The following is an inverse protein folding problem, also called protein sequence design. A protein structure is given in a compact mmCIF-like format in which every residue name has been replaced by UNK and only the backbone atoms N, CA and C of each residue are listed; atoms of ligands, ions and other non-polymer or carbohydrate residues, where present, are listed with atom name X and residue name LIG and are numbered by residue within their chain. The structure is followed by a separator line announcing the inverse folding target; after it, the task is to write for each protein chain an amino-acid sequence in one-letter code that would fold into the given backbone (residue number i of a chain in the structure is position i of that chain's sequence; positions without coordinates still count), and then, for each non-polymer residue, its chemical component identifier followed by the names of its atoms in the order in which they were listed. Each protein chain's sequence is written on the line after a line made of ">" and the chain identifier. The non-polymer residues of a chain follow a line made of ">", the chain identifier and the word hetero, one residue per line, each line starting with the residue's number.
data_IF_966725908032
#
_entry.id   IF_966725908032
#
_cell.length_a   1.000
_cell.length_b   1.000
_cell.length_c   1.000
_cell.angle_alpha   90.00
_cell.angle_beta   90.00
_cell.angle_gamma   90.00
#
_symmetry.space_group_name_H-M   'P 1'
#
loop_
_entity.id
_entity.type
_entity.pdbx_description
1 polymer ?
#
# COMPACT_ATOMS: atom_id res chain seq x y z
N UNK A 1 1.85 -62.70 11.83
CA UNK A 1 3.13 -61.94 11.66
C UNK A 1 2.61 -60.79 10.14
N UNK A 2 1.55 -59.84 10.52
CA UNK A 2 0.62 -59.19 8.83
C UNK A 2 0.51 -57.65 9.57
N UNK A 3 1.22 -56.79 8.48
CA UNK A 3 1.10 -55.66 9.11
C UNK A 3 0.53 -54.85 8.14
N UNK A 4 -0.90 -54.24 8.34
CA UNK A 4 -1.71 -53.41 7.44
C UNK A 4 -1.12 -52.37 7.32
N UNK A 5 -0.36 -51.75 6.23
CA UNK A 5 -0.16 -50.35 5.76
C UNK A 5 -0.86 -49.38 5.44
N UNK A 6 -1.31 -48.36 6.76
CA UNK A 6 -2.38 -47.41 6.79
C UNK A 6 -1.88 -46.08 5.37
N UNK A 7 -2.19 -46.22 4.34
CA UNK A 7 -2.69 -44.88 3.47
C UNK A 7 -3.07 -43.57 4.50
N UNK A 8 -2.10 -43.13 4.58
CA UNK A 8 -2.57 -41.11 5.83
C UNK A 8 -3.18 -40.73 4.41
N UNK A 9 -4.48 -40.30 4.21
CA UNK A 9 -5.65 -39.57 3.37
C UNK A 9 -4.80 -38.01 3.58
N UNK A 10 -3.62 -37.60 2.02
CA UNK A 10 -3.88 -36.18 2.23
C UNK A 10 -4.85 -35.03 2.27
N UNK A 11 -4.63 -34.44 3.78
CA UNK A 11 -5.95 -33.99 3.81
C UNK A 11 -5.28 -32.91 3.08
N UNK A 12 -6.89 -32.44 1.57
CA UNK A 12 -7.15 -31.70 0.71
C UNK A 12 -7.16 -30.66 1.52
N UNK A 13 -6.67 -29.34 1.22
CA UNK A 13 -7.31 -28.20 2.12
C UNK A 13 -8.09 -27.74 0.98
N UNK A 14 -9.32 -27.99 1.42
CA UNK A 14 -10.16 -26.20 1.17
C UNK A 14 -10.13 -24.95 1.37
N UNK A 15 -9.81 -24.71 -0.22
CA UNK A 15 -9.55 -22.93 -0.06
C UNK A 15 -11.06 -22.06 -0.28
N UNK A 16 -11.01 -21.62 1.42
CA UNK A 16 -12.20 -20.95 1.14
C UNK A 16 -11.99 -19.43 0.04
N UNK A 17 -13.01 -18.70 -0.17
CA UNK A 17 -12.67 -17.50 -0.79
C UNK A 17 -11.56 -16.82 -0.57
N UNK A 18 -10.63 -16.45 -0.81
CA UNK A 18 -9.42 -15.78 -0.71
C UNK A 18 -10.16 -13.87 0.08
N UNK A 19 -9.61 -13.79 0.87
CA UNK A 19 -10.06 -12.32 1.58
C UNK A 19 -9.10 -11.21 0.37
N UNK A 20 -10.10 -10.00 -0.28
CA UNK A 20 -9.43 -9.09 -0.83
C UNK A 20 -7.91 -8.84 -0.70
N UNK A 21 -8.05 -8.22 0.66
CA UNK A 21 -6.86 -7.75 1.27
C UNK A 21 -6.12 -8.69 1.38
N UNK A 22 -5.30 -9.87 1.09
CA UNK A 22 -4.80 -10.54 0.81
C UNK A 22 -3.73 -10.67 -0.60
N UNK A 23 -4.44 -9.53 -1.55
CA UNK A 23 -3.67 -9.11 -2.81
C UNK A 23 -4.22 -8.27 -2.97
N UNK A 24 -4.22 -6.65 -2.22
CA UNK A 24 -4.51 -5.48 -2.23
C UNK A 24 -4.51 -4.64 -3.44
N UNK A 25 -3.29 -4.86 -3.85
CA UNK A 25 -2.94 -4.00 -5.44
C UNK A 25 -3.82 -4.68 -6.70
N UNK A 26 -3.73 -5.78 -6.84
CA UNK A 26 -4.27 -6.87 -8.37
C UNK A 26 -5.98 -6.06 -8.14
N UNK A 27 -6.09 -6.37 -7.11
CA UNK A 27 -7.71 -6.15 -6.49
C UNK A 27 -8.47 -4.42 -6.81
N UNK A 28 -7.32 -3.78 -6.18
CA UNK A 28 -7.48 -2.40 -6.11
C UNK A 28 -7.92 -1.96 -7.91
N UNK A 29 -6.41 -2.42 -8.37
CA UNK A 29 -6.13 -1.96 -10.13
C UNK A 29 -7.24 -2.99 -10.65
N UNK A 30 -7.93 -3.68 -10.47
CA UNK A 30 -9.05 -4.34 -10.88
C UNK A 30 -10.63 -3.83 -10.97
N UNK A 31 -10.84 -2.99 -9.78
CA UNK A 31 -12.18 -1.97 -9.49
C UNK A 31 -11.59 -0.77 -9.51
N UNK A 32 -11.83 -0.29 -8.03
CA UNK A 32 -11.72 1.11 -7.69
C UNK A 32 -10.53 2.08 -8.73
N UNK A 33 -9.66 1.33 -8.90
CA UNK A 33 -8.45 2.15 -9.51
C UNK A 33 -8.33 1.45 -11.52
N UNK A 34 -9.29 0.88 -11.74
CA UNK A 34 -9.08 0.56 -13.07
C UNK A 34 -8.80 1.69 -14.04
N UNK A 35 -8.92 3.00 -14.24
CA UNK A 35 -8.77 4.21 -14.74
C UNK A 35 -7.19 4.39 -14.89
N UNK A 36 -6.45 3.83 -13.50
CA UNK A 36 -5.44 4.58 -12.90
C UNK A 36 -4.30 3.13 -13.30
N UNK A 37 -4.62 2.67 -14.06
CA UNK A 37 -4.23 1.03 -14.55
C UNK A 37 -3.45 1.44 -15.52
N UNK A 38 -2.52 0.34 -16.32
CA UNK A 38 -2.03 -0.28 -17.26
C UNK A 38 -2.16 -2.18 -17.27
N UNK A 39 -2.78 -2.24 -17.76
CA UNK A 39 -3.27 -3.65 -18.15
C UNK A 39 -2.55 -4.84 -19.63
N UNK A 40 -2.42 -6.23 -19.39
CA UNK A 40 -1.81 -6.55 -20.23
C UNK A 40 -2.08 -8.18 -19.67
N UNK A 41 -3.06 -8.61 -20.53
CA UNK A 41 -3.56 -10.21 -19.62
C UNK A 41 -4.08 -10.22 -18.78
N UNK A 42 -3.75 -10.45 -17.62
CA UNK A 42 -4.23 -10.43 -16.27
C UNK A 42 -3.38 -9.87 -15.56
N UNK A 43 -1.81 -9.39 -15.65
CA UNK A 43 -1.19 -8.54 -15.58
C UNK A 43 -1.31 -6.86 -15.15
N UNK A 44 -1.17 -5.98 -13.77
CA UNK A 44 -1.74 -4.75 -14.15
C UNK A 44 -0.78 -3.92 -13.31
N UNK A 45 -0.09 -2.96 -13.53
CA UNK A 45 0.25 -2.02 -12.83
C UNK A 45 -0.47 -0.36 -12.35
N UNK A 46 0.07 0.54 -11.94
CA UNK A 46 -0.35 1.73 -11.70
C UNK A 46 0.37 2.15 -12.46
N UNK A 47 -0.50 3.32 -13.12
CA UNK A 47 0.50 4.41 -13.99
C UNK A 47 1.44 4.98 -13.12
N UNK A 48 2.86 5.06 -13.95
CA UNK A 48 3.93 5.26 -13.12
C UNK A 48 4.16 6.49 -12.51
N UNK A 49 3.18 7.50 -13.09
CA UNK A 49 2.99 8.73 -12.28
C UNK A 49 2.00 9.04 -10.89
N UNK A 50 1.40 7.88 -10.41
CA UNK A 50 0.18 7.63 -9.47
C UNK A 50 1.01 6.63 -8.24
N UNK A 51 1.79 5.50 -9.17
CA UNK A 51 2.10 4.94 -7.79
C UNK A 51 2.97 3.36 -8.37
N UNK A 52 3.94 3.08 -7.77
CA UNK A 52 5.07 2.07 -7.99
C UNK A 52 4.28 0.33 -8.18
N UNK A 53 3.38 0.03 -7.67
CA UNK A 53 3.10 -0.82 -7.51
C UNK A 53 2.19 -1.69 -8.62
N UNK A 54 2.53 -3.34 -8.70
CA UNK A 54 1.96 -3.76 -9.59
C UNK A 54 1.28 -5.33 -9.20
N UNK A 55 0.14 -5.49 -9.69
CA UNK A 55 -0.42 -6.67 -9.16
C UNK A 55 -0.24 -8.14 -10.13
N UNK A 56 -0.17 -9.07 -9.97
CA UNK A 56 -0.60 -10.44 -10.47
C UNK A 56 -1.88 -10.96 -9.38
N UNK A 57 -2.38 -12.40 -10.23
CA UNK A 57 -3.42 -13.18 -9.61
C UNK A 57 -3.08 -13.48 -9.04
N UNK A 58 -3.42 -13.86 -7.67
CA UNK A 58 -3.23 -14.70 -6.93
C UNK A 58 -2.08 -16.10 -6.81
N UNK A 59 -2.62 -16.43 -8.08
CA UNK A 59 -1.25 -17.66 -8.30
C UNK A 59 -1.03 -17.54 -10.08
N UNK A 60 -0.04 -16.76 -10.13
CA UNK A 60 0.53 -16.37 -11.19
C UNK A 60 1.42 -17.31 -12.47
N UNK A 61 0.53 -17.44 -13.66
CA UNK A 61 1.49 -18.56 -14.70
C UNK A 61 2.28 -17.47 -15.25
N UNK A 62 3.65 -18.19 -16.04
CA UNK A 62 4.40 -18.10 -16.96
C UNK A 62 3.74 -16.02 -17.79
N UNK A 63 2.52 -16.54 -17.87
CA UNK A 63 1.99 -15.71 -19.13
C UNK A 63 2.01 -14.86 -18.38
N UNK A 64 1.53 -14.65 -17.16
CA UNK A 64 0.72 -13.42 -16.20
C UNK A 64 2.17 -12.64 -16.05
N UNK A 65 3.50 -13.54 -15.55
CA UNK A 65 4.70 -12.91 -15.48
C UNK A 65 5.20 -12.32 -16.86
N UNK A 66 5.33 -13.03 -17.59
CA UNK A 66 5.54 -12.03 -19.28
C UNK A 66 5.12 -10.90 -19.70
N UNK A 67 3.45 -10.73 -19.39
CA UNK A 67 2.52 -9.88 -19.04
C UNK A 67 3.19 -8.85 -18.49
N UNK A 68 3.57 -8.98 -17.06
CA UNK A 68 4.31 -7.93 -16.33
C UNK A 68 5.51 -7.70 -17.19
N UNK A 69 6.26 -8.31 -17.23
CA UNK A 69 7.00 -7.98 -18.13
C UNK A 69 7.49 -7.35 -19.05
N UNK A 70 5.96 -7.21 -20.03
CA UNK A 70 6.44 -5.98 -21.06
C UNK A 70 5.13 -4.74 -20.69
N UNK A 71 4.34 -4.87 -19.22
CA UNK A 71 3.88 -3.55 -18.97
C UNK A 71 4.78 -2.55 -17.77
N UNK A 72 6.12 -3.24 -17.44
CA UNK A 72 7.25 -2.29 -16.94
C UNK A 72 8.36 -2.48 -17.84
N UNK A 73 8.55 -2.95 -18.96
CA UNK A 73 9.61 -2.59 -19.85
C UNK A 73 10.83 -3.48 -19.02
N UNK A 74 11.65 -4.08 -20.12
CA UNK A 74 13.36 -4.41 -19.89
C UNK A 74 13.65 -3.30 -19.27
N UNK A 75 14.37 -4.05 -17.72
CA UNK A 75 15.53 -3.80 -17.15
C UNK A 75 14.46 -2.53 -16.21
N UNK A 76 13.02 -2.68 -16.18
CA UNK A 76 12.14 -1.48 -15.79
C UNK A 76 12.06 -2.29 -14.13
N UNK A 77 11.54 -1.40 -12.90
CA UNK A 77 11.01 -2.23 -11.70
C UNK A 77 10.05 -2.46 -11.79
N UNK A 78 9.32 -3.93 -11.10
CA UNK A 78 7.99 -3.69 -10.56
C UNK A 78 7.88 -3.94 -8.96
N UNK A 79 7.13 -3.18 -8.42
CA UNK A 79 6.86 -3.50 -6.93
C UNK A 79 5.55 -4.29 -6.65
N UNK A 80 5.71 -5.09 -6.45
CA UNK A 80 4.45 -6.75 -5.84
C UNK A 80 4.43 -6.73 -4.28
N UNK A 81 3.15 -6.06 -3.94
CA UNK A 81 2.71 -6.43 -2.50
C UNK A 81 1.98 -7.73 -1.78
N UNK A 82 2.68 -8.34 -1.48
CA UNK A 82 1.98 -9.67 -1.28
C UNK A 82 2.86 -11.09 -0.19
N UNK A 83 2.03 -11.85 0.24
CA UNK A 83 2.58 -12.84 1.58
C UNK A 83 4.20 -13.50 0.65
N UNK A 84 4.14 -14.04 -0.30
CA UNK A 84 5.12 -14.26 -0.79
C UNK A 84 5.04 -14.02 -2.31
N UNK A 85 5.94 -13.75 -2.77
CA UNK A 85 6.88 -13.25 -4.29
C UNK A 85 7.58 -14.69 -4.86
N UNK A 86 7.18 -15.50 -5.38
CA UNK A 86 8.04 -16.83 -6.66
C UNK A 86 8.11 -16.37 -8.00
N UNK A 87 9.03 -15.43 -8.20
CA UNK A 87 9.33 -14.68 -9.63
C UNK A 87 9.76 -16.09 -10.54
N UNK A 88 9.94 -16.00 -11.55
CA UNK A 88 10.91 -17.02 -12.31
C UNK A 88 12.08 -16.75 -12.87
N UNK A 89 12.60 -17.77 -13.18
CA UNK A 89 14.77 -17.62 -13.87
C UNK A 89 14.31 -15.81 -14.68
N UNK A 90 15.11 -15.58 -14.36
CA UNK A 90 15.98 -13.76 -15.07
C UNK A 90 15.38 -12.75 -14.52
N UNK A 91 14.15 -12.40 -13.57
CA UNK A 91 14.09 -11.71 -12.56
C UNK A 91 14.71 -11.31 -11.74
N UNK A 92 15.55 -10.05 -10.68
CA UNK A 92 16.43 -10.08 -9.90
C UNK A 92 15.17 -9.54 -8.80
N UNK A 93 15.59 -10.43 -7.85
CA UNK A 93 14.60 -9.30 -6.86
C UNK A 93 15.47 -8.47 -6.24
N UNK A 94 15.51 -7.13 -6.51
CA UNK A 94 16.23 -5.76 -5.80
C UNK A 94 16.01 -5.91 -4.45
N UNK A 95 14.79 -5.80 -4.14
CA UNK A 95 14.61 -5.64 -2.35
C UNK A 95 13.50 -6.12 -1.92
N UNK A 96 13.38 -6.45 -0.75
CA UNK A 96 12.04 -7.23 -0.09
C UNK A 96 12.52 -6.16 1.00
N UNK A 97 10.97 -5.50 1.67
CA UNK A 97 10.58 -4.71 2.77
C UNK A 97 9.20 -5.82 3.37
N UNK A 98 9.49 -5.53 4.73
CA UNK A 98 8.62 -6.35 5.18
C UNK A 98 7.77 -5.51 5.71
N UNK A 99 6.70 -5.67 5.80
CA UNK A 99 5.02 -4.92 6.07
C UNK A 99 4.12 -5.80 6.99
N UNK A 100 3.62 -4.60 7.80
CA UNK A 100 2.34 -5.10 8.65
C UNK A 100 0.97 -4.61 8.23
N UNK A 101 0.42 -5.51 7.58
CA UNK A 101 -1.15 -5.10 7.48
C UNK A 101 -2.11 -5.59 8.67
N UNK A 102 -2.70 -4.45 8.55
CA UNK A 102 -3.52 -3.76 9.82
C UNK A 102 -4.88 -3.63 9.74
N UNK A 103 -5.86 -3.93 10.60
CA UNK A 103 -7.23 -3.71 9.98
C UNK A 103 -8.22 -2.94 11.44
N UNK A 104 -8.65 -1.85 10.85
CA UNK A 104 -9.55 -1.05 12.24
C UNK A 104 -10.49 -2.23 12.80
N UNK A 105 -10.40 -2.11 13.98
CA UNK A 105 -11.33 -3.55 14.58
C UNK A 105 -12.07 -2.42 15.87
N UNK A 106 -11.53 -1.62 16.43
CA UNK A 106 -11.84 -1.17 17.49
C UNK A 106 -11.82 0.63 17.76
N UNK A 107 -11.35 0.96 16.29
CA UNK A 107 -10.87 2.67 16.17
C UNK A 107 -12.05 2.87 16.37
N UNK A 108 -12.13 4.24 17.01
CA UNK A 108 -13.31 5.23 17.46
C UNK A 108 -13.26 5.91 16.20
N UNK A 109 -14.56 6.33 15.59
CA UNK A 109 -14.33 6.64 14.39
C UNK A 109 -14.41 8.55 14.90
N UNK A 110 -14.22 9.20 14.63
CA UNK A 110 -14.69 10.67 14.95
C UNK A 110 -14.43 11.88 13.38
N UNK A 111 -15.20 12.34 12.89
CA UNK A 111 -15.46 13.59 12.38
C UNK A 111 -14.44 14.57 13.10
N UNK A 112 -13.67 15.18 12.02
CA UNK A 112 -12.84 16.60 12.65
C UNK A 112 -13.43 17.71 11.71
N UNK A 113 -13.92 18.47 12.51
CA UNK A 113 -14.39 20.12 12.16
C UNK A 113 -13.75 20.48 10.93
N UNK A 114 -11.79 20.68 11.38
CA UNK A 114 -10.79 21.45 10.71
C UNK A 114 -10.31 20.65 9.36
N UNK A 115 -10.41 19.16 9.36
CA UNK A 115 -9.89 18.49 8.41
C UNK A 115 -11.28 19.13 7.37
N UNK A 116 -10.03 19.44 5.88
CA UNK A 116 -10.49 19.42 4.57
C UNK A 116 -9.88 19.20 3.96
N UNK A 117 -10.59 18.62 2.92
CA UNK A 117 -10.46 17.99 1.49
C UNK A 117 -9.36 18.52 0.52
N UNK A 118 -8.64 17.85 0.40
CA UNK A 118 -7.39 18.13 -0.55
C UNK A 118 -7.61 17.43 -1.65
N UNK A 119 -7.56 18.81 -2.63
CA UNK A 119 -7.58 18.53 -4.47
C UNK A 119 -6.17 18.52 -5.02
N UNK A 120 -6.49 18.85 -6.27
CA UNK A 120 -5.02 19.31 -7.02
C UNK A 120 -4.30 20.60 -6.73
N UNK A 121 -5.18 21.28 -6.32
CA UNK A 121 -4.75 22.84 -5.97
C UNK A 121 -3.93 22.47 -4.79
N UNK A 122 -3.88 21.69 -3.89
CA UNK A 122 -3.28 21.52 -2.61
C UNK A 122 -1.90 20.86 -2.88
N UNK A 123 -1.72 20.28 -3.83
CA UNK A 123 -0.32 19.33 -4.75
C UNK A 123 0.46 19.79 -4.29
N UNK A 124 1.11 20.77 -4.34
CA UNK A 124 2.07 21.31 -4.01
C UNK A 124 2.55 21.76 -2.60
N UNK A 125 1.38 21.95 -1.67
CA UNK A 125 1.75 21.72 -0.34
C UNK A 125 1.84 20.64 0.46
N UNK A 126 0.82 19.69 -0.25
CA UNK A 126 0.95 18.04 0.03
C UNK A 126 2.65 17.57 -0.11
N UNK A 127 3.10 17.77 -1.16
CA UNK A 127 4.26 17.07 -1.83
C UNK A 127 5.44 18.06 -0.98
N UNK A 128 5.15 19.06 -0.55
CA UNK A 128 6.41 20.01 0.79
C UNK A 128 6.26 19.17 1.84
N UNK A 129 5.01 18.65 2.48
CA UNK A 129 5.02 17.95 3.91
C UNK A 129 5.27 16.97 3.89
N UNK A 130 5.14 15.75 2.47
CA UNK A 130 5.55 14.69 2.80
C UNK A 130 6.78 14.52 2.05
N UNK A 131 7.55 15.63 1.61
CA UNK A 131 9.25 15.16 1.02
C UNK A 131 9.70 15.77 2.75
N UNK A 132 9.03 16.86 3.31
CA UNK A 132 9.24 16.68 4.85
C UNK A 132 9.60 15.84 5.89
N UNK A 133 8.54 14.81 5.49
CA UNK A 133 8.44 13.42 6.66
C UNK A 133 8.92 12.36 5.65
N UNK A 134 9.56 12.06 4.65
CA UNK A 134 10.17 11.04 3.92
C UNK A 134 8.87 9.84 4.11
N UNK A 135 7.76 9.53 3.82
CA UNK A 135 7.07 8.47 3.80
C UNK A 135 7.27 7.70 2.95
N UNK A 136 7.54 7.49 2.09
CA UNK A 136 7.86 6.57 0.65
C UNK A 136 7.23 7.75 -0.59
N UNK A 137 7.67 6.66 -1.57
CA UNK A 137 6.93 7.11 -2.97
C UNK A 137 5.76 7.64 -2.93
N UNK A 138 6.06 9.67 -3.36
CA UNK A 138 4.36 10.19 -3.85
C UNK A 138 4.95 10.75 -4.76
N UNK A 139 4.45 10.44 -5.95
CA UNK A 139 4.24 11.37 -7.02
C UNK A 139 3.16 12.07 -7.74
N UNK A 140 3.35 12.90 -8.52
CA UNK A 140 2.53 13.79 -9.08
C UNK A 140 1.25 13.96 -9.06
N UNK A 141 0.70 12.52 -8.98
CA UNK A 141 -0.35 11.82 -9.20
C UNK A 141 -0.94 10.65 -8.47
N UNK A 142 -0.24 10.98 -7.38
CA UNK A 142 -1.03 10.07 -6.08
C UNK A 142 -1.93 10.30 -5.26
N UNK A 143 -2.26 12.08 -5.41
CA UNK A 143 -3.49 12.59 -5.00
C UNK A 143 -4.71 11.69 -5.81
N UNK A 144 -4.42 10.98 -7.15
CA UNK A 144 -5.69 10.68 -7.54
C UNK A 144 -6.01 9.53 -7.31
N UNK A 145 -5.53 8.92 -5.85
CA UNK A 145 -5.63 7.77 -4.97
C UNK A 145 -7.16 7.88 -4.16
N UNK A 146 -7.21 9.37 -3.48
CA UNK A 146 -8.46 9.41 -3.05
C UNK A 146 -8.63 10.39 -1.58
N UNK A 147 -9.12 10.25 -1.55
CA UNK A 147 -9.76 10.33 0.05
C UNK A 147 -9.01 11.79 1.06
N UNK A 148 -7.86 12.16 0.11
CA UNK A 148 -6.90 13.08 1.10
C UNK A 148 -7.87 14.24 1.68
N UNK A 149 -7.16 14.41 3.02
CA UNK A 149 -8.07 15.47 3.93
C UNK A 149 -6.40 16.09 4.67
N UNK A 150 -6.24 17.10 5.23
CA UNK A 150 -5.37 17.67 6.12
C UNK A 150 -6.02 19.07 6.68
N UNK A 151 -4.90 19.08 7.90
CA UNK A 151 -5.04 19.77 8.54
C UNK A 151 -4.35 21.44 8.72
N UNK A 152 -4.85 22.65 8.66
CA UNK A 152 -4.03 23.61 8.86
C UNK A 152 -3.66 24.42 10.35
N UNK A 153 -3.07 25.18 10.61
CA UNK A 153 -2.49 26.26 10.87
C UNK A 153 -3.18 27.83 11.16
N UNK A 154 -3.26 28.17 12.49
CA UNK A 154 -3.64 29.27 12.47
C UNK A 154 -3.50 30.50 11.33
N UNK A 155 -2.24 30.15 10.74
CA UNK A 155 -1.62 31.27 9.51
C UNK A 155 -1.94 30.71 8.44
N UNK A 156 -2.63 29.37 8.49
CA UNK A 156 -3.39 28.95 7.33
C UNK A 156 -2.70 27.73 6.30
N UNK A 157 -1.30 27.41 6.75
CA UNK A 157 -0.13 26.19 6.12
C UNK A 157 -0.89 24.97 6.59
N UNK A 158 -0.80 24.17 5.80
CA UNK A 158 -0.85 22.81 5.85
C UNK A 158 0.09 21.86 6.55
N UNK A 159 -0.07 21.11 7.83
CA UNK A 159 0.52 20.89 9.02
C UNK A 159 0.53 19.64 9.30
N UNK A 160 -0.78 18.99 8.64
CA UNK A 160 -0.86 17.44 8.76
C UNK A 160 -1.75 16.88 7.59
N UNK A 161 -1.34 15.69 7.03
CA UNK A 161 -2.16 15.22 5.71
C UNK A 161 -2.37 13.48 5.78
N UNK A 162 -3.67 12.92 5.24
CA UNK A 162 -4.18 11.51 5.44
C UNK A 162 -4.30 11.24 3.88
N UNK A 163 -4.21 10.39 3.24
CA UNK A 163 -5.26 9.92 2.13
C UNK A 163 -4.83 8.29 1.67
N UNK A 164 -6.11 7.78 0.84
CA UNK A 164 -6.00 6.49 0.24
C UNK A 164 -4.54 6.13 -0.65
N UNK A 165 -4.23 5.24 -0.26
CA UNK A 165 -3.84 4.35 -1.18
C UNK A 165 -4.39 3.16 -2.42
N UNK A 166 -4.82 2.28 -1.50
CA UNK A 166 -5.61 1.47 -2.59
C UNK A 166 -7.35 1.07 -1.89
N UNK A 167 -8.01 1.09 -2.54
CA UNK A 167 -9.56 1.02 -2.77
C UNK A 167 -10.15 -0.43 -3.26
N UNK A 168 -10.37 -1.41 -2.69
CA UNK A 168 -10.88 -2.33 -2.73
C UNK A 168 -12.28 -2.53 -2.47
N UNK A 169 -13.08 -3.90 -3.07
CA UNK A 169 -14.38 -3.92 -2.70
C UNK A 169 -14.85 -3.84 -1.46
N UNK A 170 -15.44 -2.99 -0.22
CA UNK A 170 -15.85 -2.73 0.65
C UNK A 170 -14.63 -2.45 1.47
N UNK A 171 -13.45 -2.11 1.37
CA UNK A 171 -12.08 -1.83 2.25
C UNK A 171 -11.60 -0.83 0.88
N UNK A 172 -10.71 0.26 1.88
CA UNK A 172 -9.94 1.14 1.99
C UNK A 172 -8.67 1.05 2.97
N UNK A 173 -7.83 1.64 1.93
CA UNK A 173 -6.34 1.66 2.48
C UNK A 173 -6.28 3.18 3.39
N UNK A 174 -5.87 3.38 4.66
CA UNK A 174 -5.27 4.93 4.78
C UNK A 174 -3.68 4.62 4.63
N UNK A 175 -3.26 5.60 3.90
CA UNK A 175 -1.90 6.39 3.71
C UNK A 175 -1.72 7.04 4.01
N UNK A 176 -0.16 7.96 3.53
CA UNK A 176 0.62 9.13 3.81
C UNK A 176 0.07 10.07 5.01
N UNK A 177 -0.10 9.47 5.93
CA UNK A 177 -0.69 9.81 7.16
C UNK A 177 0.42 10.83 7.33
N UNK A 178 1.02 12.14 7.34
CA UNK A 178 2.00 12.79 7.69
C UNK A 178 1.83 14.09 8.76
N UNK A 179 2.76 14.35 9.27
CA UNK A 179 2.72 15.56 10.64
C UNK A 179 4.11 16.15 10.23
N UNK A 180 3.60 17.82 9.83
CA UNK A 180 4.85 18.57 10.01
C UNK A 180 5.73 18.44 11.30
N UNK A 181 7.13 18.21 11.53
CA UNK A 181 7.77 17.98 12.30
C UNK A 181 7.71 18.85 13.63
N UNK A 182 7.34 20.17 12.89
CA UNK A 182 7.39 21.36 14.14
C UNK A 182 6.22 20.90 14.89
N UNK A 183 5.04 20.88 14.60
CA UNK A 183 3.77 20.47 15.22
C UNK A 183 3.35 18.93 16.00
N UNK A 184 4.63 17.87 15.07
CA UNK A 184 4.76 16.73 16.46
C UNK A 184 4.41 16.40 17.62
N UNK A 185 3.57 15.18 18.35
CA UNK A 185 3.40 15.31 19.53
C UNK A 185 1.80 16.20 20.19
N UNK A 186 1.06 16.89 18.70
CA UNK A 186 -0.30 17.08 19.11
C UNK A 186 -1.22 16.67 18.69
N UNK A 187 -1.36 15.26 18.69
CA UNK A 187 -2.52 14.37 17.95
C UNK A 187 -2.78 14.11 16.90
N UNK A 188 -2.17 15.02 15.63
CA UNK A 188 -2.93 15.85 14.34
C UNK A 188 -3.12 14.16 13.53
N UNK A 189 -2.35 13.48 13.34
CA UNK A 189 -2.33 12.58 12.56
C UNK A 189 -3.24 11.39 12.99
N UNK A 190 -3.55 11.62 14.29
CA UNK A 190 -4.71 10.45 14.56
C UNK A 190 -5.85 10.85 14.89
N UNK A 191 -5.81 12.30 14.90
CA UNK A 191 -7.32 13.09 14.27
C UNK A 191 -7.72 12.96 12.81
N UNK A 192 -7.06 12.96 11.85
CA UNK A 192 -6.56 12.70 10.77
C UNK A 192 -6.86 10.86 10.20
N UNK A 193 -6.40 9.94 10.87
CA UNK A 193 -7.12 8.76 10.87
C UNK A 193 -7.96 8.37 11.60
N UNK A 194 -8.66 9.01 12.51
CA UNK A 194 -10.12 8.82 13.29
C UNK A 194 -11.08 9.42 11.70
N UNK A 195 -10.67 10.92 11.18
CA UNK A 195 -11.20 11.22 10.03
C UNK A 195 -11.71 10.50 9.35
N UNK A 196 -10.29 9.72 8.61
CA UNK A 196 -10.66 8.87 7.14
C UNK A 196 -11.70 7.28 7.70
N UNK A 197 -11.58 7.02 8.80
CA UNK A 197 -12.27 5.53 9.49
C UNK A 197 -13.62 6.46 9.60
N UNK A 198 -14.03 7.07 10.01
CA UNK A 198 -15.46 7.98 10.23
C UNK A 198 -16.03 8.05 8.80
N UNK A 199 -15.14 8.53 8.05
CA UNK A 199 -15.70 8.65 6.12
C UNK A 199 -15.75 7.20 6.04
N UNK A 200 -14.75 5.73 6.06
CA UNK A 200 -14.96 4.96 5.32
C UNK A 200 -16.49 4.57 5.67
N UNK A 201 -16.36 4.22 7.38
CA UNK A 201 -17.71 3.65 7.76
C UNK A 201 -19.10 4.20 7.31
N UNK A 202 -19.53 5.68 7.23
CA UNK A 202 -20.41 6.12 6.22
C UNK A 202 -20.57 5.72 5.08
N UNK A 203 -19.65 4.94 4.45
CA UNK A 203 -19.53 4.83 2.94
C UNK A 203 -19.56 3.40 2.78
N UNK A 204 -19.80 2.58 4.39
CA UNK A 204 -20.08 1.25 4.62
C UNK A 204 -18.91 0.25 3.98
N UNK A 205 -17.19 0.74 4.05
CA UNK A 205 -16.46 0.51 3.50
C UNK A 205 -15.48 0.24 5.02
N UNK A 206 -15.21 -1.09 4.92
CA UNK A 206 -13.67 -0.97 5.77
C UNK A 206 -12.57 -0.35 6.02
N UNK A 207 -11.52 -0.61 7.38
CA UNK A 207 -10.26 0.22 6.85
C UNK A 207 -9.10 -0.46 7.16
N UNK A 208 -8.09 -0.08 6.35
CA UNK A 208 -6.69 -1.60 6.65
C UNK A 208 -5.78 -0.19 6.60
N UNK A 209 -5.01 -0.65 6.99
CA UNK A 209 -3.26 0.21 6.47
C UNK A 209 -2.24 -1.18 6.64
N UNK A 210 -0.84 -0.66 6.23
CA UNK A 210 0.04 -1.00 5.83
C UNK A 210 1.20 -0.25 6.36
N UNK A 211 2.12 -0.94 7.63
CA UNK A 211 3.17 -0.41 8.08
C UNK A 211 4.70 -0.87 7.73
N UNK A 212 5.43 -0.52 7.70
CA UNK A 212 7.20 -1.69 7.76
C UNK A 212 7.01 -1.96 9.15
N UNK A 213 7.33 -3.14 8.75
CA UNK A 213 7.88 -3.87 10.33
C UNK A 213 8.78 -3.15 11.20
N UNK A 214 9.81 -2.48 10.66
CA UNK A 214 10.59 -1.58 11.24
C UNK A 214 10.17 -0.16 12.33
N UNK A 215 8.63 0.01 11.44
CA UNK A 215 8.37 1.20 12.12
C UNK A 215 7.44 0.84 13.14
N UNK A 216 8.61 0.61 14.78
CA UNK A 216 7.43 0.36 15.54
C UNK A 216 6.98 1.63 16.37
N UNK A 217 7.11 2.64 16.07
CA UNK A 217 6.14 3.27 16.62
C UNK A 217 5.13 3.68 15.70
N UNK A 218 4.93 3.86 14.86
CA UNK A 218 4.03 3.79 13.68
C UNK A 218 2.79 2.21 14.27
N UNK A 219 3.22 1.27 14.16
CA UNK A 219 2.19 0.13 14.52
C UNK A 219 2.18 0.41 15.86
N UNK A 220 2.74 0.62 17.14
CA UNK A 220 2.19 0.96 18.32
C UNK A 220 1.44 1.71 18.82
N UNK A 221 1.41 2.77 17.60
CA UNK A 221 0.35 3.87 17.61
C UNK A 221 -0.77 3.60 16.99
N UNK A 222 -1.39 2.53 15.59
CA UNK A 222 -1.91 2.58 15.36
C UNK A 222 -2.60 1.00 16.16
N UNK A 223 -2.01 0.38 16.94
CA UNK A 223 -2.32 -0.81 17.71
C UNK A 223 -3.36 -0.06 18.69
N UNK A 224 -2.83 1.06 19.41
CA UNK A 224 -3.45 2.15 20.75
C UNK A 224 -4.66 2.83 20.08
N UNK A 225 -4.81 3.34 18.43
CA UNK A 225 -5.51 3.52 17.92
C UNK A 225 -7.22 2.79 17.79
N UNK A 226 -6.42 1.34 18.09
CA UNK A 226 -8.20 0.21 17.89
C UNK A 226 -7.08 -0.67 16.28
N UNK A 227 -6.31 -0.57 16.08
CA UNK A 227 -6.03 -1.02 14.50
C UNK A 227 -5.67 -2.54 15.28
N UNK A 228 -5.98 -3.66 14.53
CA UNK A 228 -5.11 -5.17 14.81
C UNK A 228 -4.33 -5.83 13.83
N UNK A 229 -3.34 -6.64 13.96
CA UNK A 229 -2.46 -7.12 13.42
C UNK A 229 -3.24 -7.82 12.60
N UNK A 230 -3.34 -7.71 11.17
CA UNK A 230 -4.06 -9.22 9.73
C UNK A 230 -3.05 -9.98 9.51
N UNK A 231 -1.66 -9.58 9.38
CA UNK A 231 -1.01 -10.43 8.63
C UNK A 231 0.43 -9.89 8.30
N UNK A 232 1.75 -10.79 8.17
CA UNK A 232 3.55 -10.15 8.02
C UNK A 232 3.04 -10.77 5.93
N UNK A 233 3.22 -9.32 5.54
CA UNK A 233 3.50 -8.95 3.95
C UNK A 233 4.32 -8.39 3.73
N UNK A 234 4.81 -8.75 2.39
CA UNK A 234 6.25 -8.24 1.71
C UNK A 234 5.99 -7.40 0.78
N UNK A 235 6.84 -6.57 0.84
CA UNK A 235 6.89 -5.67 -0.49
C UNK A 235 7.71 -6.01 -1.63
N UNK A 236 8.05 -6.64 -2.45
CA UNK A 236 9.06 -6.88 -3.12
C UNK A 236 9.57 -6.15 -4.81
N UNK A 237 10.16 -5.44 -4.64
CA UNK A 237 10.65 -4.60 -6.00
C UNK A 237 11.27 -5.74 -6.81
N UNK A 238 10.84 -5.68 -8.24
CA UNK A 238 11.66 -6.39 -8.62
C UNK A 238 12.48 -6.03 -10.54
N UNK A 239 13.11 -6.42 -10.66
CA UNK A 239 13.69 -5.90 -11.99
C UNK A 239 13.40 -6.48 -13.17
N UNK A 240 12.57 -6.30 -14.40
CA UNK A 240 12.80 -6.92 -15.18
C UNK A 240 13.58 -7.76 -15.95
N UNK A 241 14.05 -8.85 -16.36
CA UNK A 241 15.31 -9.18 -17.05
C UNK A 241 15.57 -7.89 -18.62
N UNK A 242 16.72 -7.51 -18.97
CA UNK A 242 16.54 -6.83 -19.41
C UNK A 242 18.08 -7.48 -20.82
N UNK A 243 17.69 -7.32 -22.04
CA UNK A 243 18.84 -7.70 -22.65
C UNK A 243 19.92 -6.74 -22.67
N UNK A 244 21.18 -7.57 -21.78
CA UNK A 244 22.32 -7.30 -21.47
C UNK A 244 22.81 -6.30 -21.10
N UNK A 245 23.75 -6.74 -20.11
CA UNK A 245 24.57 -5.82 -18.73
C UNK A 245 25.12 -4.33 -19.84
N UNK A 246 24.96 -3.44 -19.77
CA UNK A 246 25.90 -2.26 -20.61
C UNK A 246 24.98 -1.02 -19.93
N UNK A 247 24.32 -0.59 -19.31
CA UNK A 247 23.67 0.42 -18.82
C UNK A 247 22.84 -0.44 -17.27
N UNK A 248 23.60 -0.32 -16.15
CA UNK A 248 22.41 0.14 -15.30
C UNK A 248 22.45 1.05 -14.41
N UNK A 249 22.32 2.32 -14.90
CA UNK A 249 22.82 3.45 -14.17
C UNK A 249 21.44 3.15 -12.44
N UNK A 250 21.98 3.37 -11.52
CA UNK A 250 21.19 3.44 -10.62
C UNK A 250 20.39 4.35 -10.25
N UNK A 251 18.83 3.72 -10.29
CA UNK A 251 17.72 4.42 -9.76
C UNK A 251 17.57 3.94 -8.33
N UNK A 252 18.26 4.32 -7.06
CA UNK A 252 18.01 3.76 -5.85
C UNK A 252 16.85 3.94 -5.36
N UNK A 253 15.56 4.52 -5.72
CA UNK A 253 14.65 4.82 -4.78
C UNK A 253 14.62 4.13 -4.00
N UNK A 254 14.74 4.76 -2.59
CA UNK A 254 14.04 4.61 -1.64
C UNK A 254 12.76 3.88 -1.15
N UNK A 255 12.17 2.95 -1.91
CA UNK A 255 10.55 2.52 -1.63
C UNK A 255 10.42 2.28 0.22
N UNK A 256 9.90 3.90 0.45
CA UNK A 256 9.50 3.36 2.01
C UNK A 256 7.44 3.03 1.55
N UNK A 257 7.40 1.95 2.25
CA UNK A 257 5.93 1.30 2.31
C UNK A 257 4.93 2.10 3.50
N UNK A 258 5.58 2.82 4.27
CA UNK A 258 4.57 3.64 5.51
C UNK A 258 3.77 4.41 5.09
N UNK A 259 2.72 4.19 5.30
CA UNK A 259 1.75 5.21 5.67
C UNK A 259 2.21 6.03 6.70
N UNK A 260 3.16 7.12 6.65
CA UNK A 260 4.21 7.63 7.47
C UNK A 260 3.42 7.58 9.13
N UNK A 261 4.63 7.64 10.29
CA UNK A 261 4.40 7.37 11.23
C UNK A 261 3.92 8.82 11.85
N UNK A 262 2.58 9.31 12.19
CA UNK A 262 2.89 10.39 13.10
C UNK A 262 3.67 10.34 14.40
N UNK A 263 5.24 10.84 14.98
CA UNK A 263 5.10 10.80 16.53
C UNK A 263 3.85 11.39 16.84
N UNK A 264 3.15 11.29 17.09
CA UNK A 264 1.82 11.49 17.96
C UNK A 264 1.84 12.39 19.20
#
# INVERSE_FOLDING_TARGET
>A
MGRVVGRSPLAATVSGPRDPLDNPVWHALGGAHATLAEVSGRARRYLPDVSIFAGLPDEPTPDDWAALALLVGAGGTATLFRDAVREPLGWERIRTIPVRQMVAVRVVPSLDADAVEMGGADLEEVLDLVAATRPGPFGARTMELGGYVGLRDGAGRLVAVAGHRMRLPGQVEISAVCTAPEVRGQGLGTRLVRHVVARAEEAGDGVFLHASADNVGAIRLYEALGFAHRRAVEAVALRVPGRDRSDAAAAGDEVAIDACSADG
#
